data_IF_915948386643
#
_entry.id   IF_915948386643
#
_cell.length_a   1.000
_cell.length_b   1.000
_cell.length_c   1.000
_cell.angle_alpha   90.00
_cell.angle_beta   90.00
_cell.angle_gamma   90.00
#
_symmetry.space_group_name_H-M   'P 1'
#
loop_
_entity.id
_entity.type
_entity.pdbx_description
1 polymer ?
#
# COMPACT_ATOMS: atom_id res chain seq x y z
N UNK A 1 -0.03 -14.47 6.75
CA UNK A 1 -1.12 -14.55 5.54
C UNK A 1 -0.65 -14.77 4.36
N UNK A 2 -0.99 -15.74 3.73
CA UNK A 2 -0.74 -15.18 2.00
C UNK A 2 -2.15 -14.29 1.69
N UNK A 3 -1.31 -12.98 1.97
CA UNK A 3 -2.18 -11.44 0.91
C UNK A 3 -2.74 -12.11 -0.75
N UNK A 4 -3.42 -11.40 -1.37
CA UNK A 4 -3.44 -11.58 -2.89
C UNK A 4 -1.67 -11.61 -2.91
N UNK A 5 -1.67 -12.26 -3.90
CA UNK A 5 -0.55 -12.76 -5.17
C UNK A 5 -0.35 -11.39 -5.58
N UNK A 6 1.25 -10.79 -4.93
CA UNK A 6 1.44 -9.52 -5.38
C UNK A 6 1.12 -9.35 -7.16
N UNK A 7 1.51 -10.77 -8.05
CA UNK A 7 1.31 -10.78 -8.93
C UNK A 7 -0.63 -10.65 -10.28
N UNK A 8 -1.14 -10.43 -8.69
CA UNK A 8 -2.96 -10.42 -9.41
C UNK A 8 -2.83 -8.32 -9.24
N UNK A 9 -1.97 -7.47 -8.05
CA UNK A 9 -1.89 -6.58 -8.03
C UNK A 9 -1.09 -6.01 -9.00
N UNK A 10 -0.27 -7.12 -9.92
CA UNK A 10 0.25 -5.63 -10.75
C UNK A 10 -0.50 -5.97 -12.32
N UNK A 11 -0.31 -4.79 -12.67
CA UNK A 11 -0.37 -4.74 -14.41
C UNK A 11 0.69 -5.47 -14.99
N UNK A 12 0.47 -5.95 -16.64
CA UNK A 12 1.28 -6.51 -17.37
C UNK A 12 2.73 -5.28 -17.68
N UNK A 13 1.95 -4.16 -17.25
CA UNK A 13 3.58 -3.56 -17.62
C UNK A 13 4.04 -2.74 -16.22
N UNK A 14 3.30 -2.68 -15.31
CA UNK A 14 3.92 -2.12 -13.96
C UNK A 14 5.21 -3.00 -13.86
N UNK A 15 6.01 -2.17 -12.72
CA UNK A 15 7.02 -2.48 -12.22
C UNK A 15 7.18 -2.97 -10.85
N UNK A 16 6.98 -4.44 -10.53
CA UNK A 16 6.89 -5.34 -9.10
C UNK A 16 7.88 -3.86 -8.01
N UNK A 17 8.93 -3.31 -8.30
CA UNK A 17 9.98 -2.74 -7.19
C UNK A 17 9.38 -1.90 -7.12
N UNK A 18 8.59 -0.91 -7.86
CA UNK A 18 7.85 0.53 -7.80
C UNK A 18 6.52 0.18 -6.85
N UNK A 19 5.90 -0.85 -7.16
CA UNK A 19 4.73 -1.34 -6.20
C UNK A 19 5.18 -1.03 -4.59
N UNK A 20 6.08 -1.80 -4.99
CA UNK A 20 6.81 -2.44 -3.26
C UNK A 20 6.76 -0.82 -2.58
N UNK A 21 7.37 -0.36 -3.38
CA UNK A 21 7.91 1.46 -3.07
C UNK A 21 6.81 1.69 -2.77
N UNK A 22 5.60 2.26 -3.74
CA UNK A 22 4.34 2.83 -3.27
C UNK A 22 3.76 2.00 -1.51
N UNK A 23 3.57 0.97 -1.79
CA UNK A 23 2.94 0.36 -0.45
C UNK A 23 3.75 0.94 0.84
N UNK A 24 5.13 0.46 0.52
CA UNK A 24 6.04 1.02 1.60
C UNK A 24 5.70 2.67 2.19
N UNK A 25 5.45 3.41 1.33
CA UNK A 25 5.83 4.95 1.54
C UNK A 25 4.09 5.38 1.98
N UNK A 26 3.10 4.47 1.61
CA UNK A 26 1.97 4.72 1.90
C UNK A 26 1.36 3.97 3.18
N UNK A 27 1.98 2.79 4.00
CA UNK A 27 2.16 2.10 4.97
C UNK A 27 2.42 3.17 6.29
N UNK A 28 3.68 3.67 5.65
CA UNK A 28 4.36 4.68 6.79
C UNK A 28 3.11 5.86 6.93
N UNK A 29 2.54 6.53 5.69
CA UNK A 29 1.82 7.26 5.90
C UNK A 29 0.67 7.59 7.08
N UNK A 30 -0.11 5.86 6.93
CA UNK A 30 -0.66 5.24 8.08
C UNK A 30 -0.82 5.36 9.43
N UNK A 31 0.35 4.82 9.34
CA UNK A 31 1.21 4.61 10.25
C UNK A 31 1.30 5.83 11.32
N UNK A 32 1.89 7.02 10.84
CA UNK A 32 2.10 8.39 11.44
C UNK A 32 0.80 8.74 11.05
N UNK A 33 -0.38 9.41 10.38
CA UNK A 33 -1.43 9.81 10.67
C UNK A 33 -2.12 9.10 12.00
N UNK A 34 -1.69 7.40 12.16
CA UNK A 34 -2.63 6.92 13.08
C UNK A 34 -1.72 7.48 14.40
N UNK A 35 -0.73 7.70 14.83
CA UNK A 35 0.12 7.79 15.85
C UNK A 35 -0.09 9.54 16.07
N UNK A 36 -0.40 10.32 14.81
CA UNK A 36 -0.84 11.82 15.14
C UNK A 36 -2.27 12.01 15.85
N UNK A 37 -3.53 11.38 15.17
CA UNK A 37 -4.92 11.22 15.27
C UNK A 37 -5.15 10.54 16.34
N UNK A 38 -4.27 10.03 17.30
CA UNK A 38 -4.08 8.92 18.82
C UNK A 38 -5.26 7.52 18.48
N UNK A 39 -5.49 7.10 17.06
CA UNK A 39 -6.49 5.89 16.55
C UNK A 39 -5.75 4.69 16.97
N UNK A 40 -5.91 3.53 17.38
CA UNK A 40 -5.75 2.67 17.79
C UNK A 40 -6.10 1.97 16.22
N UNK A 41 -4.87 1.31 15.11
CA UNK A 41 -5.16 0.42 14.34
C UNK A 41 -5.61 -0.88 14.41
N UNK A 42 -6.84 -1.17 13.85
CA UNK A 42 -6.97 -2.80 13.79
C UNK A 42 -6.40 -3.43 13.16
N UNK A 43 -5.64 -3.43 12.27
CA UNK A 43 -5.24 -4.13 11.40
C UNK A 43 -3.38 -3.30 11.06
N UNK A 44 -2.44 -4.30 10.84
CA UNK A 44 -0.84 -3.74 10.04
C UNK A 44 -1.38 -2.62 9.55
N UNK A 45 -0.45 -1.21 9.67
CA UNK A 45 -0.28 -0.33 8.39
C UNK A 45 -0.01 -1.01 6.71
N UNK A 46 0.83 -2.04 6.60
CA UNK A 46 1.03 -2.64 5.62
C UNK A 46 -0.40 -3.46 5.15
N UNK A 47 -0.72 -4.10 5.76
CA UNK A 47 -2.03 -4.80 5.23
C UNK A 47 -3.29 -3.86 5.14
N UNK A 48 -3.51 -2.53 5.31
CA UNK A 48 -4.58 -1.77 5.16
C UNK A 48 -3.74 -0.88 3.51
N UNK A 49 -2.51 -0.64 3.65
CA UNK A 49 -2.15 -0.20 2.34
C UNK A 49 -1.97 -1.11 1.38
N UNK A 50 -2.01 -2.32 1.33
CA UNK A 50 -2.18 -3.23 0.22
C UNK A 50 -3.53 -3.68 0.02
N UNK A 51 -4.56 -3.52 1.18
CA UNK A 51 -6.28 -3.58 0.72
C UNK A 51 -6.60 -1.98 -0.04
N UNK A 52 -5.85 -1.32 0.30
CA UNK A 52 -6.24 0.41 -0.38
C UNK A 52 -5.59 0.24 -1.89
N UNK A 53 -4.51 -0.02 -1.97
CA UNK A 53 -4.30 -0.49 -3.40
C UNK A 53 -5.22 -1.05 -4.21
N UNK A 54 -4.67 -2.82 -3.52
CA UNK A 54 -6.53 -3.22 -3.96
C UNK A 54 -7.75 -3.00 -4.57
N UNK A 55 -8.34 -1.91 -3.75
CA UNK A 55 -9.64 -1.27 -3.98
C UNK A 55 -9.88 -0.20 -5.12
N UNK A 56 -8.26 -0.21 -5.97
CA UNK A 56 -7.89 1.25 -6.74
C UNK A 56 -8.24 2.55 -6.46
N UNK A 57 -7.99 2.43 -4.63
CA UNK A 57 -7.58 3.74 -4.63
C UNK A 57 -6.53 4.71 -4.84
N UNK A 58 -5.64 4.10 -4.76
CA UNK A 58 -4.19 4.60 -5.50
C UNK A 58 -3.58 4.20 -6.68
N UNK A 59 -2.86 4.92 -6.44
CA UNK A 59 -1.94 5.01 -8.22
C UNK A 59 -1.14 5.29 -8.33
N UNK A 60 0.55 4.76 -8.35
CA UNK A 60 1.41 4.89 -8.61
C UNK A 60 1.90 5.85 -9.89
N UNK A 61 2.19 7.30 -9.67
CA UNK A 61 2.74 7.88 -10.43
C UNK A 61 4.23 8.04 -10.60
N UNK A 62 5.14 7.62 -11.18
CA UNK A 62 6.57 7.76 -11.37
C UNK A 62 6.70 8.78 -11.84
N UNK A 63 7.89 10.11 -10.86
CA UNK A 63 8.09 11.03 -11.91
C UNK A 63 9.37 10.61 -12.90
N UNK A 64 8.97 10.41 -14.44
CA UNK A 64 10.27 10.83 -14.97
C UNK A 64 11.25 12.13 -14.90
#
# INVERSE_FOLDING_TARGET
>A
MLKPEIGRLLEENESAYSLVIAIAKRSRDIAERALEDKVILEDKPVNMAIDEFGSHKLRVVEKK
#
